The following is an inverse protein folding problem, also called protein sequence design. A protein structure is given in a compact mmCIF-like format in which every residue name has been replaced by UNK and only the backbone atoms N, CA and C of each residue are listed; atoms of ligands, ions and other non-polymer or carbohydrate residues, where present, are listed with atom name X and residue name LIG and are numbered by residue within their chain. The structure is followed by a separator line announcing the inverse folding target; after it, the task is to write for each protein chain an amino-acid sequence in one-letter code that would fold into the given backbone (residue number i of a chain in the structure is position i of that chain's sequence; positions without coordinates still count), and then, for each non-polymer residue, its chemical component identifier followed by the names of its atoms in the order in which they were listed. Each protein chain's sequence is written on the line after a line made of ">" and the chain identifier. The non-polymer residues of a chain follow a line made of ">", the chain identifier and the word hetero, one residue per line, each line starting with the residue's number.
data_IF_294440359709
#
_entry.id   IF_294440359709
#
_cell.length_a   1.000
_cell.length_b   1.000
_cell.length_c   1.000
_cell.angle_alpha   90.00
_cell.angle_beta   90.00
_cell.angle_gamma   90.00
#
_symmetry.space_group_name_H-M   'P 1'
#
loop_
_entity.id
_entity.type
_entity.pdbx_description
1 polymer ?
#
# COMPACT_ATOMS: atom_id res chain seq x y z
N UNK A 1 -32.02 63.50 34.38
CA UNK A 1 -30.87 63.07 34.79
C UNK A 1 -30.81 61.62 33.93
N UNK A 2 -31.97 60.89 33.72
CA UNK A 2 -31.83 59.36 32.81
C UNK A 2 -31.75 59.92 31.30
N UNK A 3 -32.09 61.07 30.80
CA UNK A 3 -31.85 61.18 29.88
C UNK A 3 -30.36 61.83 29.29
N UNK A 4 -29.63 62.26 30.04
CA UNK A 4 -28.26 62.88 29.74
C UNK A 4 -27.69 61.78 30.36
N UNK A 5 -27.81 60.64 30.83
CA UNK A 5 -26.86 59.45 31.29
C UNK A 5 -26.88 58.76 29.82
N UNK A 6 -28.30 58.44 29.13
CA UNK A 6 -28.70 57.76 27.60
C UNK A 6 -27.64 58.21 26.85
N UNK A 7 -27.19 59.91 26.84
CA UNK A 7 -26.83 60.75 25.96
C UNK A 7 -25.05 60.12 26.17
N UNK A 8 -25.13 60.18 27.48
CA UNK A 8 -23.22 60.30 27.82
C UNK A 8 -23.19 58.61 27.27
N UNK A 9 -24.08 57.30 27.57
CA UNK A 9 -23.37 56.19 27.20
C UNK A 9 -23.73 56.01 25.74
N UNK A 10 -24.64 56.59 24.98
CA UNK A 10 -24.72 56.43 23.83
C UNK A 10 -22.86 57.06 22.86
N UNK A 11 -22.69 58.16 23.59
CA UNK A 11 -21.46 58.71 22.90
C UNK A 11 -20.58 58.24 23.04
N UNK A 12 -20.07 56.96 24.56
CA UNK A 12 -19.22 56.85 25.28
C UNK A 12 -18.97 55.04 23.83
N UNK A 13 -20.09 54.94 23.77
CA UNK A 13 -20.30 53.73 22.83
C UNK A 13 -19.91 54.05 21.34
N UNK A 14 -20.08 54.97 20.85
CA UNK A 14 -20.03 56.06 19.82
C UNK A 14 -18.21 56.17 19.25
N UNK A 15 -18.12 56.31 20.65
CA UNK A 15 -16.35 56.68 20.59
C UNK A 15 -15.14 55.41 20.70
N UNK A 16 -15.62 54.09 20.85
CA UNK A 16 -15.39 52.94 21.34
C UNK A 16 -15.02 52.26 20.39
N UNK A 17 -16.13 52.62 19.28
CA UNK A 17 -16.08 52.15 17.40
C UNK A 17 -14.89 52.58 16.30
N UNK A 18 -14.13 53.74 17.01
CA UNK A 18 -13.45 53.95 15.77
C UNK A 18 -11.58 53.30 16.37
N UNK A 19 -11.77 52.41 16.45
CA UNK A 19 -11.04 51.41 16.05
C UNK A 19 -10.95 50.97 14.60
N UNK A 20 -10.54 52.22 13.81
CA UNK A 20 -10.00 51.88 12.62
C UNK A 20 -9.13 50.75 12.31
N UNK A 21 -9.37 49.98 11.75
CA UNK A 21 -7.90 48.51 10.74
C UNK A 21 -7.03 49.75 10.62
N UNK A 22 -5.90 50.59 11.07
CA UNK A 22 -5.26 51.00 10.92
C UNK A 22 -4.52 49.85 9.58
N UNK A 23 -4.16 50.37 8.41
CA UNK A 23 -3.58 49.73 7.07
C UNK A 23 -2.51 49.66 7.29
N UNK A 24 -1.94 48.73 7.72
CA UNK A 24 -0.46 48.31 8.40
C UNK A 24 0.34 48.88 6.52
N UNK A 25 1.98 49.71 7.32
CA UNK A 25 2.14 50.17 6.24
C UNK A 25 3.24 49.10 5.59
N UNK A 26 3.09 49.35 4.18
CA UNK A 26 4.33 48.67 3.17
C UNK A 26 5.50 49.01 3.68
N UNK A 27 5.87 47.94 3.54
CA UNK A 27 7.32 48.25 4.09
C UNK A 27 8.28 47.58 2.68
N UNK A 28 9.01 48.91 2.35
CA UNK A 28 9.38 48.98 1.06
C UNK A 28 10.98 49.33 0.82
N UNK A 29 11.54 49.22 1.95
CA UNK A 29 13.40 48.74 1.77
C UNK A 29 13.58 47.91 2.19
N UNK A 30 14.72 47.80 1.27
CA UNK A 30 15.19 46.57 0.73
C UNK A 30 15.74 45.87 2.08
N UNK A 31 16.42 46.17 3.42
CA UNK A 31 16.33 45.57 4.57
C UNK A 31 15.17 45.09 5.25
N UNK A 32 14.00 44.89 4.61
CA UNK A 32 12.99 44.42 4.75
C UNK A 32 12.61 43.05 3.88
N UNK A 33 13.11 41.73 3.82
CA UNK A 33 12.94 40.42 2.91
C UNK A 33 12.20 39.53 3.75
N UNK A 34 11.58 38.70 2.96
CA UNK A 34 10.98 37.48 2.96
C UNK A 34 11.80 36.41 3.84
N UNK A 35 11.07 35.52 4.36
CA UNK A 35 11.87 34.29 4.71
C UNK A 35 10.79 33.07 4.48
N UNK A 36 11.85 32.10 3.36
CA UNK A 36 11.89 30.94 2.89
C UNK A 36 12.14 29.76 3.86
N UNK A 37 11.36 28.82 3.97
CA UNK A 37 10.99 27.88 5.09
C UNK A 37 12.04 26.58 4.02
N UNK A 38 12.09 26.25 3.09
CA UNK A 38 13.02 25.53 2.61
C UNK A 38 13.82 26.24 1.09
N UNK A 39 15.14 26.21 1.32
CA UNK A 39 16.01 26.43 0.16
C UNK A 39 16.15 25.84 -0.85
N UNK A 40 15.35 24.08 -1.23
CA UNK A 40 15.58 23.50 -1.74
C UNK A 40 14.33 22.89 -1.67
N UNK A 41 13.28 21.98 -3.31
CA UNK A 41 12.61 21.17 -2.43
C UNK A 41 13.11 20.17 -3.77
N UNK A 42 13.31 18.70 -3.46
CA UNK A 42 13.49 17.68 -3.42
C UNK A 42 12.69 16.69 -3.94
N UNK A 43 12.32 16.41 -5.29
CA UNK A 43 11.13 15.44 -5.85
C UNK A 43 12.32 14.42 -5.73
N UNK A 44 11.85 13.05 -5.25
CA UNK A 44 12.60 11.87 -5.35
C UNK A 44 12.52 11.34 -6.94
N UNK A 45 12.92 10.01 -6.44
CA UNK A 45 12.54 9.20 -8.35
C UNK A 45 11.06 9.57 -8.19
N UNK A 46 10.56 9.80 -9.59
CA UNK A 46 9.66 10.14 -9.87
C UNK A 46 9.30 9.00 -11.73
N UNK A 47 8.26 8.68 -12.17
CA UNK A 47 8.26 7.78 -13.23
C UNK A 47 7.97 9.00 -14.44
N UNK A 48 8.83 9.02 -15.51
CA UNK A 48 8.26 9.52 -16.72
C UNK A 48 6.52 10.17 -16.95
N UNK A 49 6.48 10.98 -17.38
CA UNK A 49 4.96 11.05 -18.12
C UNK A 49 3.89 11.05 -17.23
N UNK A 50 4.25 11.09 -15.74
CA UNK A 50 3.02 10.80 -14.77
C UNK A 50 3.59 12.23 -13.66
N UNK A 51 2.62 13.02 -12.77
CA UNK A 51 2.52 14.20 -12.61
C UNK A 51 3.37 13.61 -10.86
N UNK A 52 4.29 14.09 -10.19
CA UNK A 52 4.87 13.81 -9.01
C UNK A 52 3.27 14.45 -7.95
N UNK A 53 3.56 13.88 -6.66
CA UNK A 53 2.95 14.12 -5.49
C UNK A 53 3.20 16.25 -5.18
N UNK A 54 2.46 16.74 -4.80
CA UNK A 54 2.89 18.03 -4.78
C UNK A 54 3.34 18.53 -3.36
N UNK A 55 4.48 18.57 -3.58
CA UNK A 55 5.45 19.34 -2.47
C UNK A 55 5.06 20.73 -2.20
N UNK A 56 5.15 21.08 -0.67
CA UNK A 56 5.14 22.88 -0.47
C UNK A 56 6.21 22.92 0.48
N UNK A 57 6.04 24.32 0.18
CA UNK A 57 7.06 25.47 1.26
C UNK A 57 6.13 26.24 1.30
N UNK A 58 6.97 27.34 2.48
CA UNK A 58 5.97 28.51 3.06
C UNK A 58 7.29 29.67 2.71
N UNK A 59 6.48 30.59 2.33
CA UNK A 59 6.87 31.97 2.18
C UNK A 59 6.47 33.08 3.71
N UNK A 60 7.24 33.50 3.97
CA UNK A 60 7.08 34.53 5.74
C UNK A 60 7.38 35.60 5.24
N UNK A 61 6.36 36.48 6.09
CA UNK A 61 7.01 37.89 6.04
C UNK A 61 7.31 38.00 7.65
N UNK A 62 8.40 38.22 8.45
CA UNK A 62 8.64 38.33 9.80
C UNK A 62 8.55 39.72 10.24
N UNK A 63 8.09 41.04 9.08
CA UNK A 63 8.14 42.17 9.51
C UNK A 63 7.18 42.54 10.62
N UNK A 64 6.74 43.64 11.36
CA UNK A 64 5.73 44.47 11.89
C UNK A 64 4.77 44.74 10.54
N UNK A 65 4.92 44.65 9.60
CA UNK A 65 4.21 45.62 8.31
C UNK A 65 3.76 45.34 7.22
N UNK A 66 3.51 45.24 6.31
CA UNK A 66 3.25 44.84 4.96
C UNK A 66 4.24 44.49 4.23
N UNK A 67 4.65 42.90 3.45
CA UNK A 67 5.50 43.29 2.40
C UNK A 67 4.75 42.63 1.51
N UNK A 68 5.54 43.08 -0.23
CA UNK A 68 5.31 43.04 -1.45
C UNK A 68 6.06 42.24 -1.81
N UNK A 69 5.77 40.95 -2.15
CA UNK A 69 6.88 40.48 -3.62
C UNK A 69 5.81 41.37 -4.73
N UNK A 70 7.03 41.54 -5.77
CA UNK A 70 7.13 42.28 -6.50
C UNK A 70 6.74 41.05 -7.78
N UNK A 71 7.82 40.13 -7.78
CA UNK A 71 7.29 39.11 -8.38
C UNK A 71 8.05 37.72 -8.17
N UNK A 72 7.44 37.03 -8.31
CA UNK A 72 7.46 35.59 -8.26
C UNK A 72 7.82 34.86 -9.32
N UNK A 73 9.03 33.55 -9.95
CA UNK A 73 8.47 33.41 -11.20
C UNK A 73 9.29 31.90 -11.25
N UNK A 74 9.01 31.41 -12.10
CA UNK A 74 9.61 30.11 -12.51
C UNK A 74 10.92 30.43 -13.03
N UNK A 75 12.27 29.97 -13.41
CA UNK A 75 13.32 30.59 -13.90
C UNK A 75 13.42 29.98 -15.62
N UNK A 76 12.79 28.76 -15.96
CA UNK A 76 12.52 28.60 -17.07
C UNK A 76 10.92 28.58 -17.61
N UNK A 77 10.34 29.58 -16.89
CA UNK A 77 9.03 30.04 -17.39
C UNK A 77 8.47 28.91 -17.68
N UNK A 78 7.81 28.71 -19.20
CA UNK A 78 6.32 27.72 -19.66
C UNK A 78 7.48 26.47 -19.85
N UNK A 79 8.31 26.48 -20.30
CA UNK A 79 9.69 25.42 -20.43
C UNK A 79 9.88 24.50 -19.56
N UNK A 80 9.64 24.83 -18.06
CA UNK A 80 9.47 24.10 -16.84
C UNK A 80 8.95 22.82 -16.61
N UNK A 81 9.64 21.77 -16.77
CA UNK A 81 9.00 20.50 -16.47
C UNK A 81 8.00 21.11 -14.90
N UNK A 82 8.34 22.07 -14.04
CA UNK A 82 7.57 21.65 -12.80
C UNK A 82 6.18 23.18 -13.29
N UNK A 83 5.06 22.88 -12.18
CA UNK A 83 4.33 23.66 -11.85
C UNK A 83 4.21 24.20 -10.65
N UNK A 84 3.96 25.10 -10.55
CA UNK A 84 3.65 26.14 -9.19
C UNK A 84 2.44 26.39 -8.94
N UNK A 85 1.69 26.64 -7.70
CA UNK A 85 0.63 27.20 -7.33
C UNK A 85 1.12 28.24 -6.07
N UNK A 86 0.74 29.72 -6.27
CA UNK A 86 1.40 30.28 -5.43
C UNK A 86 -0.44 31.06 -4.50
N UNK A 87 -0.57 30.51 -3.54
CA UNK A 87 -1.73 31.32 -2.47
C UNK A 87 -2.99 30.79 -3.16
N UNK A 88 -3.27 30.29 -3.69
CA UNK A 88 -3.76 29.23 -4.37
C UNK A 88 -4.44 29.21 -5.81
N UNK A 89 -3.59 30.32 -6.28
CA UNK A 89 -3.31 30.71 -7.88
C UNK A 89 -1.82 30.29 -8.62
N UNK A 90 -2.56 29.62 -9.72
CA UNK A 90 -1.63 28.27 -10.90
C UNK A 90 -1.07 29.21 -11.63
N UNK A 91 0.71 29.11 -11.75
CA UNK A 91 0.82 29.94 -12.43
C UNK A 91 2.52 29.61 -12.91
N UNK A 92 2.78 30.36 -13.71
CA UNK A 92 4.88 30.05 -13.77
C UNK A 92 5.03 32.01 -13.32
N UNK A 93 4.10 32.92 -13.24
CA UNK A 93 4.25 33.79 -13.34
C UNK A 93 3.59 34.67 -12.26
N UNK A 94 3.96 35.20 -11.02
CA UNK A 94 2.85 35.96 -10.25
C UNK A 94 3.70 37.64 -9.90
N UNK A 95 3.10 38.31 -9.98
CA UNK A 95 3.05 39.69 -9.41
C UNK A 95 2.28 40.27 -8.11
N UNK A 96 3.06 41.23 -7.66
CA UNK A 96 2.47 42.15 -6.36
C UNK A 96 1.91 41.18 -5.53
N UNK A 97 2.44 40.00 -4.75
CA UNK A 97 1.87 39.07 -3.68
C UNK A 97 2.06 39.86 -2.38
N UNK A 98 1.02 40.06 -1.64
CA UNK A 98 1.39 41.17 -0.14
C UNK A 98 1.17 39.99 0.78
N UNK A 99 1.90 39.66 1.74
CA UNK A 99 1.97 38.88 2.52
C UNK A 99 2.00 40.19 3.68
N UNK A 100 0.93 39.83 5.14
CA UNK A 100 0.20 40.61 5.80
C UNK A 100 1.77 40.30 7.28
N UNK A 101 1.70 41.37 7.86
CA UNK A 101 3.28 41.04 9.20
C UNK A 101 2.86 40.06 9.97
N UNK A 102 3.58 39.05 10.22
CA UNK A 102 3.52 38.14 10.86
C UNK A 102 2.69 36.95 10.43
N UNK A 103 2.68 36.84 8.97
CA UNK A 103 1.82 36.16 8.55
C UNK A 103 2.73 35.07 7.09
N UNK A 104 2.16 33.88 6.72
CA UNK A 104 2.62 32.91 5.30
C UNK A 104 1.63 33.14 4.39
N UNK A 105 2.44 32.91 3.23
CA UNK A 105 1.65 32.02 2.26
C UNK A 105 2.65 30.53 1.81
N UNK A 106 1.32 30.01 1.19
CA UNK A 106 1.88 28.15 1.11
C UNK A 106 2.30 28.65 -0.78
N UNK A 107 3.27 27.95 -1.13
CA UNK A 107 3.71 27.87 -2.58
C UNK A 107 3.62 26.11 -2.85
N UNK A 108 2.90 25.88 -3.45
CA UNK A 108 2.91 24.19 -3.86
C UNK A 108 3.39 24.11 -5.17
N UNK A 109 4.05 22.77 -5.47
CA UNK A 109 4.96 22.31 -6.30
C UNK A 109 4.77 21.09 -6.98
N UNK A 110 4.60 20.60 -8.55
CA UNK A 110 4.37 19.88 -8.74
C UNK A 110 5.57 19.38 -9.95
N UNK A 111 5.80 18.48 -10.68
CA UNK A 111 6.80 18.21 -11.79
C UNK A 111 6.31 17.12 -12.51
N UNK A 112 6.24 17.07 -13.83
CA UNK A 112 6.10 16.07 -14.65
C UNK A 112 7.24 15.93 -14.90
N UNK A 113 7.96 15.02 -15.77
CA UNK A 113 9.79 15.00 -16.38
C UNK A 113 9.16 14.02 -17.98
N UNK A 114 8.60 14.43 -19.24
CA UNK A 114 8.90 13.97 -20.52
C UNK A 114 10.24 13.82 -20.65
N UNK A 115 10.46 12.22 -20.76
CA UNK A 115 11.45 11.82 -21.25
C UNK A 115 11.73 11.98 -22.69
N UNK A 116 10.92 12.90 -23.86
CA UNK A 116 11.03 13.14 -25.16
C UNK A 116 11.27 14.64 -25.19
N UNK A 117 11.19 15.60 -24.28
CA UNK A 117 11.50 16.87 -24.24
C UNK A 117 12.84 16.73 -23.25
N UNK A 118 13.07 15.68 -22.21
CA UNK A 118 14.08 16.28 -21.03
C UNK A 118 15.50 15.34 -21.59
N UNK A 119 16.47 15.61 -22.17
CA UNK A 119 17.58 14.87 -22.88
C UNK A 119 17.75 14.53 -21.41
N UNK A 120 17.73 14.76 -20.15
CA UNK A 120 18.56 13.90 -19.02
C UNK A 120 17.02 13.73 -18.50
N UNK A 121 17.12 12.93 -17.32
CA UNK A 121 16.36 12.02 -16.47
C UNK A 121 16.30 13.09 -14.98
N UNK A 122 17.15 13.83 -15.14
CA UNK A 122 17.65 14.81 -13.60
C UNK A 122 17.23 16.28 -14.30
N UNK A 123 15.99 16.80 -13.70
CA UNK A 123 15.91 17.80 -14.21
C UNK A 123 15.49 19.16 -13.10
N UNK A 124 16.10 20.49 -13.52
CA UNK A 124 16.54 21.14 -12.05
C UNK A 124 15.93 22.50 -13.09
N UNK A 125 15.12 23.32 -12.05
CA UNK A 125 14.45 24.69 -12.17
C UNK A 125 14.66 25.39 -10.91
N UNK A 126 14.49 26.97 -10.84
CA UNK A 126 14.31 27.60 -9.56
C UNK A 126 12.84 28.42 -9.90
N UNK A 127 12.64 28.72 -8.23
CA UNK A 127 11.65 29.71 -8.04
C UNK A 127 12.53 30.87 -7.90
N UNK A 128 12.04 32.08 -8.31
CA UNK A 128 12.64 33.35 -8.13
C UNK A 128 11.66 34.25 -7.45
N UNK A 129 11.91 34.89 -5.77
CA UNK A 129 11.53 35.96 -5.25
C UNK A 129 12.20 36.98 -5.44
N UNK A 130 11.09 38.08 -6.25
CA UNK A 130 11.83 39.70 -6.15
C UNK A 130 11.25 40.75 -4.95
N UNK A 131 11.96 40.86 -3.98
CA UNK A 131 10.77 41.73 -2.42
C UNK A 131 12.09 42.87 -1.98
N UNK A 132 11.31 44.17 -2.49
CA UNK A 132 12.13 45.28 -2.14
C UNK A 132 13.63 45.68 -2.42
N UNK A 133 13.85 44.92 -4.04
CA UNK A 133 14.88 45.01 -4.88
C UNK A 133 16.02 43.71 -4.80
N UNK A 134 15.79 42.84 -3.60
CA UNK A 134 16.19 41.48 -3.20
C UNK A 134 15.85 40.20 -4.10
N UNK A 135 16.72 39.72 -4.48
CA UNK A 135 16.33 38.49 -5.19
C UNK A 135 16.79 37.14 -4.13
N UNK A 136 15.68 36.51 -3.88
CA UNK A 136 15.40 35.13 -3.02
C UNK A 136 15.07 33.94 -4.13
N UNK A 137 15.87 32.96 -3.85
CA UNK A 137 15.28 31.96 -5.06
C UNK A 137 14.96 30.16 -3.87
N UNK A 138 14.93 29.64 -4.40
CA UNK A 138 14.23 28.09 -3.99
C UNK A 138 14.40 27.43 -5.32
N UNK A 139 15.44 26.15 -5.28
CA UNK A 139 15.95 25.59 -6.21
C UNK A 139 14.97 24.28 -6.01
N UNK A 140 14.64 23.58 -7.35
CA UNK A 140 13.87 22.70 -7.75
C UNK A 140 14.50 21.54 -8.39
N UNK A 141 14.60 20.48 -7.86
CA UNK A 141 15.16 19.19 -8.53
C UNK A 141 14.95 17.79 -8.18
N UNK A 142 14.57 17.17 -9.37
CA UNK A 142 13.95 15.82 -9.55
C UNK A 142 14.35 15.01 -10.39
N UNK A 143 14.60 13.76 -10.11
CA UNK A 143 14.95 12.59 -11.07
C UNK A 143 13.83 11.42 -11.54
N UNK A 144 13.78 11.65 -13.17
CA UNK A 144 13.11 10.58 -13.41
C UNK A 144 13.24 9.31 -13.58
N UNK A 145 12.78 8.68 -13.79
CA UNK A 145 12.74 6.85 -13.87
C UNK A 145 12.08 6.60 -15.19
N UNK A 146 12.46 6.06 -16.47
CA UNK A 146 11.68 5.59 -17.51
C UNK A 146 11.20 4.32 -17.12
N UNK A 147 9.94 3.98 -17.84
CA UNK A 147 8.79 2.91 -17.09
C UNK A 147 7.99 2.28 -18.63
N UNK A 148 7.54 1.34 -18.63
CA UNK A 148 6.33 0.98 -19.06
C UNK A 148 5.21 1.08 -18.20
N UNK A 149 3.95 1.88 -19.24
CA UNK A 149 2.91 2.17 -18.68
C UNK A 149 1.91 1.64 -19.34
N UNK A 150 0.92 0.86 -18.63
CA UNK A 150 -0.51 0.61 -18.89
C UNK A 150 -1.41 1.29 -18.62
N UNK A 151 -2.16 1.39 -19.31
CA UNK A 151 -3.74 2.42 -19.06
C UNK A 151 -4.67 1.70 -19.60
N UNK A 152 -5.53 1.14 -18.46
CA UNK A 152 -6.61 0.28 -19.12
C UNK A 152 -6.84 -0.11 -20.17
N UNK A 153 -5.81 -1.23 -20.03
CA UNK A 153 -5.51 -2.09 -21.36
C UNK A 153 -5.30 -3.78 -21.32
N UNK A 154 -5.48 -4.22 -21.95
CA UNK A 154 -5.30 -5.85 -22.21
C UNK A 154 -3.93 -6.06 -22.42
N UNK A 155 -2.99 -7.04 -21.64
CA UNK A 155 -1.71 -7.39 -21.42
C UNK A 155 -1.27 -8.50 -21.71
N UNK A 156 -0.87 -9.23 -22.67
CA UNK A 156 -0.20 -10.30 -22.31
C UNK A 156 1.63 -10.60 -22.76
N UNK A 157 1.90 -11.48 -22.98
CA UNK A 157 3.69 -11.75 -23.21
C UNK A 157 4.59 -12.10 -22.27
N UNK A 158 5.57 -11.64 -21.76
CA UNK A 158 6.87 -11.39 -21.33
C UNK A 158 6.68 -9.63 -20.50
N UNK A 159 6.81 -9.88 -19.27
CA UNK A 159 7.58 -8.69 -18.70
C UNK A 159 8.60 -8.51 -18.05
N UNK A 160 9.83 -7.85 -18.32
CA UNK A 160 11.20 -7.91 -18.02
C UNK A 160 11.61 -7.09 -17.26
N UNK A 161 12.79 -7.65 -16.85
CA UNK A 161 13.01 -6.37 -15.71
C UNK A 161 13.99 -5.49 -15.96
N UNK A 162 14.36 -5.17 -17.44
CA UNK A 162 14.99 -4.03 -17.74
C UNK A 162 13.97 -2.40 -17.47
N UNK A 163 13.22 -2.82 -17.19
CA UNK A 163 12.51 -1.19 -16.66
C UNK A 163 11.65 -1.71 -16.05
N UNK A 164 11.07 -0.51 -14.96
CA UNK A 164 9.47 -1.35 -14.22
C UNK A 164 8.79 -0.75 -14.58
N UNK A 165 7.40 -1.54 -14.07
CA UNK A 165 6.08 -1.53 -15.44
C UNK A 165 4.90 -0.95 -14.07
N UNK A 166 4.44 -0.11 -14.70
CA UNK A 166 3.63 1.04 -14.05
C UNK A 166 2.14 0.93 -14.22
N UNK A 167 1.16 0.14 -13.55
CA UNK A 167 -0.34 0.05 -14.57
C UNK A 167 -1.16 1.43 -13.69
N UNK A 168 -1.70 1.66 -14.30
CA UNK A 168 -2.77 2.77 -13.96
C UNK A 168 -4.33 2.70 -14.79
N UNK A 169 -5.07 2.25 -13.35
CA UNK A 169 -5.89 1.92 -13.26
C UNK A 169 -6.35 0.91 -14.06
N UNK A 170 -5.97 -0.13 -14.66
CA UNK A 170 -6.55 -1.73 -15.00
C UNK A 170 -5.19 -2.32 -16.33
N UNK A 171 -4.54 -3.41 -15.84
CA UNK A 171 -3.71 -3.97 -16.48
C UNK A 171 -4.41 -5.22 -16.73
N UNK A 172 -5.05 -5.67 -17.85
CA UNK A 172 -5.62 -7.27 -17.91
C UNK A 172 -4.97 -7.93 -18.78
N UNK A 173 -4.83 -9.31 -17.93
CA UNK A 173 -4.63 -10.94 -18.62
C UNK A 173 -5.91 -11.46 -19.12
N UNK A 174 -6.65 -10.66 -20.28
CA UNK A 174 -8.28 -10.93 -20.75
C UNK A 174 -8.93 -10.44 -19.74
N UNK A 175 -9.74 -10.53 -20.75
CA UNK A 175 -11.43 -8.83 -20.78
C UNK A 175 -12.57 -9.55 -20.76
N UNK A 176 -13.44 -9.77 -20.02
CA UNK A 176 -14.90 -10.16 -20.28
C UNK A 176 -15.08 -9.27 -22.02
N UNK A 177 -15.73 -10.01 -22.83
CA UNK A 177 -16.11 -9.45 -24.18
C UNK A 177 -14.97 -8.72 -24.76
N UNK A 178 -14.02 -8.74 -24.44
CA UNK A 178 -12.35 -8.34 -25.18
C UNK A 178 -12.10 -9.83 -25.77
N UNK A 179 -11.08 -10.59 -24.98
CA UNK A 179 -10.25 -11.54 -25.06
C UNK A 179 -10.10 -12.59 -23.95
N UNK A 180 -9.62 -13.68 -23.78
CA UNK A 180 -9.22 -14.30 -22.95
C UNK A 180 -8.83 -16.00 -22.94
N UNK A 181 -7.79 -16.46 -22.27
CA UNK A 181 -7.07 -17.47 -22.87
C UNK A 181 -5.62 -16.77 -23.16
N UNK A 182 -5.29 -16.11 -22.77
CA UNK A 182 -3.94 -15.00 -22.42
C UNK A 182 -2.81 -15.20 -21.59
N UNK A 183 -1.83 -15.56 -21.69
CA UNK A 183 -0.75 -15.58 -20.53
C UNK A 183 -0.01 -14.54 -20.37
N UNK A 184 0.64 -13.85 -19.24
CA UNK A 184 1.45 -13.42 -18.82
C UNK A 184 2.32 -13.49 -17.93
N UNK A 185 4.08 -13.97 -18.63
CA UNK A 185 5.05 -13.85 -17.70
C UNK A 185 5.54 -12.82 -17.30
N UNK A 186 5.95 -12.76 -15.82
CA UNK A 186 6.95 -12.00 -15.32
C UNK A 186 7.98 -12.38 -14.92
N UNK A 187 9.36 -11.80 -15.10
CA UNK A 187 10.92 -12.40 -15.24
C UNK A 187 11.13 -11.95 -13.94
N UNK A 188 12.22 -12.73 -13.53
CA UNK A 188 12.86 -12.50 -11.94
C UNK A 188 13.13 -10.79 -12.04
N UNK A 189 12.79 -10.63 -11.26
CA UNK A 189 13.70 -9.13 -10.39
C UNK A 189 12.34 -7.75 -11.20
N UNK A 190 11.48 -8.36 -11.85
CA UNK A 190 10.50 -6.95 -12.53
C UNK A 190 9.99 -6.40 -11.35
N UNK A 191 9.63 -4.95 -11.57
CA UNK A 191 9.70 -4.21 -10.60
C UNK A 191 8.19 -4.01 -10.90
N UNK A 192 6.68 -4.11 -10.46
CA UNK A 192 5.73 -3.58 -10.65
C UNK A 192 4.72 -2.67 -9.65
N UNK A 193 4.82 -1.29 -10.41
CA UNK A 193 4.13 0.01 -9.74
C UNK A 193 2.65 -0.47 -10.19
N UNK A 194 1.69 -0.40 -8.84
CA UNK A 194 0.42 0.29 -8.80
C UNK A 194 0.05 1.35 -8.30
N UNK A 195 -0.34 2.34 -9.55
CA UNK A 195 -1.15 3.56 -9.28
C UNK A 195 -2.07 3.65 -8.35
N UNK A 196 -2.56 4.58 -7.44
CA UNK A 196 -3.99 4.68 -6.82
C UNK A 196 -5.22 3.85 -7.65
N UNK A 197 -5.70 2.92 -6.80
CA UNK A 197 -7.15 2.44 -7.40
C UNK A 197 -6.74 1.27 -8.68
N UNK A 198 -5.44 1.03 -9.28
CA UNK A 198 -4.79 0.02 -10.24
C UNK A 198 -4.98 -1.29 -9.67
N UNK A 199 -5.23 -2.38 -10.79
CA UNK A 199 -5.34 -3.30 -10.49
C UNK A 199 -4.81 -4.70 -12.09
N UNK A 200 -3.87 -5.26 -10.90
CA UNK A 200 -3.44 -6.56 -12.40
C UNK A 200 -4.95 -7.77 -12.60
N UNK A 201 -5.27 -7.36 -13.78
CA UNK A 201 -6.47 -8.22 -13.67
C UNK A 201 -6.22 -9.65 -14.24
N UNK A 202 -6.47 -10.38 -14.34
CA UNK A 202 -6.31 -12.01 -14.78
C UNK A 202 -7.61 -12.38 -14.87
N UNK A 203 -8.44 -12.41 -16.56
CA UNK A 203 -10.05 -13.16 -16.69
C UNK A 203 -9.79 -14.24 -17.30
N UNK A 204 -10.18 -15.65 -16.88
CA UNK A 204 -9.67 -16.81 -18.29
C UNK A 204 -8.77 -16.91 -18.71
N UNK A 205 -7.59 -16.71 -17.92
CA UNK A 205 -6.15 -16.58 -18.63
C UNK A 205 -5.15 -16.73 -17.02
N UNK A 206 -4.01 -16.55 -18.19
CA UNK A 206 -3.07 -17.15 -17.15
C UNK A 206 -1.48 -16.07 -16.45
N UNK A 207 -1.34 -16.11 -15.18
CA UNK A 207 0.05 -15.28 -14.74
C UNK A 207 0.87 -16.25 -14.52
N UNK A 208 1.80 -15.94 -14.82
CA UNK A 208 2.84 -16.56 -14.47
C UNK A 208 4.06 -15.84 -13.90
N UNK A 209 4.19 -16.02 -12.66
CA UNK A 209 5.55 -14.99 -11.79
C UNK A 209 6.98 -15.89 -11.44
N UNK A 210 7.86 -15.32 -12.03
CA UNK A 210 9.30 -16.55 -11.90
C UNK A 210 10.49 -15.19 -11.17
N UNK A 211 9.90 -15.39 -10.17
CA UNK A 211 11.07 -15.05 -9.26
C UNK A 211 11.68 -15.46 -8.41
N UNK A 212 13.32 -15.13 -7.89
CA UNK A 212 14.14 -15.90 -7.14
C UNK A 212 14.36 -15.42 -5.80
N UNK A 213 15.03 -16.64 -5.09
CA UNK A 213 15.02 -15.97 -3.78
C UNK A 213 16.20 -14.37 -3.45
N UNK A 214 16.76 -14.31 -4.42
CA UNK A 214 17.34 -13.23 -4.39
C UNK A 214 17.71 -12.19 -5.67
N UNK A 215 16.33 -12.49 -6.26
CA UNK A 215 15.66 -11.06 -6.97
C UNK A 215 13.95 -11.62 -7.27
N UNK A 216 13.81 -11.21 -6.18
CA UNK A 216 12.24 -11.50 -6.35
C UNK A 216 11.23 -10.70 -7.09
N UNK A 217 10.28 -10.95 -7.91
CA UNK A 217 9.46 -10.14 -8.52
C UNK A 217 8.63 -9.29 -7.64
N UNK A 218 8.30 -8.01 -7.38
CA UNK A 218 7.88 -7.04 -6.74
C UNK A 218 6.89 -6.19 -7.65
N UNK A 219 5.52 -6.28 -6.00
CA UNK A 219 4.59 -5.54 -6.68
C UNK A 219 4.36 -4.83 -5.43
N UNK A 220 4.20 -3.52 -5.88
CA UNK A 220 3.82 -2.29 -4.95
C UNK A 220 3.28 -1.38 -5.51
N UNK A 221 3.37 0.03 -4.22
CA UNK A 221 2.69 0.83 -5.16
C UNK A 221 3.75 1.75 -6.28
N UNK A 222 3.36 2.71 -7.09
CA UNK A 222 4.11 3.84 -7.45
C UNK A 222 4.60 4.74 -6.98
N UNK A 223 3.85 5.36 -5.81
CA UNK A 223 4.45 6.24 -4.69
C UNK A 223 5.71 5.74 -4.29
N UNK A 224 6.69 6.83 -4.05
CA UNK A 224 8.21 6.77 -3.93
C UNK A 224 8.36 7.70 -2.50
N UNK A 225 7.65 8.99 -2.45
CA UNK A 225 7.94 9.63 -1.73
C UNK A 225 6.81 9.28 -0.26
N UNK A 226 7.66 9.79 1.09
CA UNK A 226 6.84 9.75 2.13
C UNK A 226 6.02 10.56 1.80
N UNK A 227 4.79 9.60 2.83
CA UNK A 227 3.63 10.52 3.14
C UNK A 227 3.40 11.45 4.42
N UNK A 228 3.58 12.24 4.68
CA UNK A 228 3.74 13.34 5.80
C UNK A 228 4.87 12.96 6.55
N UNK A 229 4.59 11.73 7.50
CA UNK A 229 5.15 11.43 9.10
C UNK A 229 5.70 9.82 8.70
N UNK A 230 5.22 8.89 7.31
CA UNK A 230 5.41 7.67 7.33
C UNK A 230 5.67 7.56 5.72
N UNK A 231 6.85 6.61 6.07
CA UNK A 231 7.57 6.30 4.76
C UNK A 231 6.68 5.60 3.63
N UNK A 232 6.77 6.17 2.49
CA UNK A 232 5.72 4.91 1.55
C UNK A 232 5.76 3.98 1.75
N UNK A 233 6.55 3.28 1.50
CA UNK A 233 6.55 1.91 1.65
C UNK A 233 5.41 1.39 2.74
N UNK A 234 5.22 2.44 4.15
CA UNK A 234 4.89 1.72 5.15
C UNK A 234 3.24 1.97 5.01
N UNK A 235 2.51 2.54 3.89
CA UNK A 235 1.31 3.00 3.48
C UNK A 235 0.92 2.00 3.22
N UNK A 236 -1.00 1.32 3.31
CA UNK A 236 -1.36 0.31 3.07
C UNK A 236 -2.37 1.00 2.51
N UNK A 237 -2.98 0.39 1.41
CA UNK A 237 -4.03 0.44 0.66
C UNK A 237 -3.67 1.58 -0.71
N UNK A 238 -2.52 1.43 -1.07
CA UNK A 238 -2.10 2.58 -2.16
C UNK A 238 -2.82 2.23 -3.41
N UNK A 239 -2.66 0.71 -4.16
CA UNK A 239 -3.05 0.23 -5.06
C UNK A 239 -4.15 -1.13 -4.46
N UNK A 240 -5.06 -1.51 -5.77
CA UNK A 240 -5.72 -2.38 -5.07
C UNK A 240 -5.57 -3.69 -5.03
N UNK A 241 -4.39 -4.18 -5.71
CA UNK A 241 -3.93 -5.26 -6.19
C UNK A 241 -4.10 -6.40 -7.37
N UNK A 242 -3.55 -7.60 -6.86
CA UNK A 242 -3.94 -8.33 -8.04
C UNK A 242 -4.93 -9.25 -8.03
N UNK A 243 -5.62 -9.59 -8.99
CA UNK A 243 -7.75 -9.93 -8.91
C UNK A 243 -7.23 -11.31 -9.88
N UNK A 244 -7.43 -12.08 -9.32
CA UNK A 244 -8.19 -13.21 -10.30
C UNK A 244 -9.27 -13.68 -10.43
N UNK A 245 -9.83 -13.73 -11.75
CA UNK A 245 -11.75 -13.82 -12.28
C UNK A 245 -11.63 -14.92 -12.73
N UNK A 246 -12.29 -16.19 -12.24
CA UNK A 246 -11.86 -17.43 -13.30
C UNK A 246 -10.86 -17.76 -13.66
N UNK A 247 -9.67 -17.96 -12.62
CA UNK A 247 -8.24 -18.02 -13.69
C UNK A 247 -8.25 -19.18 -14.90
N UNK A 248 -7.00 -19.53 -14.96
CA UNK A 248 -6.52 -20.60 -15.59
C UNK A 248 -5.10 -20.88 -14.84
N UNK A 249 -4.67 -22.22 -14.85
CA UNK A 249 -3.57 -22.36 -14.23
C UNK A 249 -2.63 -21.46 -14.02
N UNK A 250 -2.02 -20.43 -13.02
CA UNK A 250 -1.79 -19.72 -12.70
C UNK A 250 -0.10 -20.12 -12.03
N UNK A 251 0.71 -19.23 -11.62
CA UNK A 251 1.96 -19.74 -10.42
C UNK A 251 2.48 -18.41 -10.66
N UNK A 252 2.56 -18.16 -9.01
CA UNK A 252 3.60 -17.02 -8.56
C UNK A 252 4.45 -17.82 -7.36
N UNK A 253 5.87 -17.37 -8.25
CA UNK A 253 6.93 -17.80 -7.43
C UNK A 253 7.88 -16.85 -7.21
N UNK A 254 8.08 -16.98 -5.15
CA UNK A 254 9.33 -16.04 -4.91
C UNK A 254 8.44 -14.29 -5.48
N UNK A 255 7.00 -13.89 -4.83
CA UNK A 255 6.91 -12.21 -5.04
C UNK A 255 6.95 -11.86 -4.06
N UNK A 256 6.95 -10.85 -3.56
CA UNK A 256 6.67 -9.39 -2.75
C UNK A 256 5.56 -8.76 -3.30
N UNK A 257 4.84 -8.66 -2.35
CA UNK A 257 3.05 -8.01 -2.78
C UNK A 257 3.16 -7.12 -1.46
N UNK A 258 3.03 -6.08 -1.67
CA UNK A 258 3.01 -4.93 0.04
C UNK A 258 1.93 -3.71 -0.93
N UNK A 259 1.44 -3.21 0.29
CA UNK A 259 0.86 -2.02 0.01
C UNK A 259 -1.15 -2.12 -0.62
N UNK A 260 -1.16 -3.11 -1.05
CA UNK A 260 -2.35 -3.26 -1.55
C UNK A 260 -3.54 -2.91 -0.84
N UNK A 261 -4.81 -3.04 -1.47
CA UNK A 261 -5.71 -2.96 -0.61
C UNK A 261 -6.01 -4.33 -0.37
N UNK A 262 -6.08 -5.53 -1.36
CA UNK A 262 -6.32 -6.60 -1.36
C UNK A 262 -5.10 -7.01 -1.78
N UNK A 263 -4.44 -7.82 -1.44
CA UNK A 263 -2.68 -8.25 -1.99
C UNK A 263 -3.02 -9.38 -3.33
N UNK A 264 -3.75 -10.32 -2.56
CA UNK A 264 -4.30 -11.32 -3.85
C UNK A 264 -5.81 -11.77 -3.78
N UNK A 265 -6.38 -11.34 -4.35
CA UNK A 265 -8.01 -11.93 -4.53
C UNK A 265 -8.25 -12.98 -5.90
N UNK A 266 -8.72 -14.24 -5.71
CA UNK A 266 -9.15 -15.38 -6.48
C UNK A 266 -10.71 -15.40 -6.18
N UNK A 267 -11.16 -15.20 -7.24
CA UNK A 267 -12.31 -15.56 -7.43
C UNK A 267 -13.16 -16.17 -8.33
N UNK A 268 -14.32 -17.31 -8.11
CA UNK A 268 -15.06 -18.28 -8.67
C UNK A 268 -13.93 -19.42 -9.55
N UNK A 269 -14.22 -20.70 -9.36
CA UNK A 269 -13.47 -21.53 -10.37
C UNK A 269 -13.68 -21.56 -11.38
N UNK A 270 -12.58 -21.89 -12.52
CA UNK A 270 -13.02 -22.11 -13.57
C UNK A 270 -12.73 -23.64 -13.35
N UNK A 271 -13.17 -25.14 -14.07
CA UNK A 271 -13.00 -26.29 -13.72
C UNK A 271 -11.85 -27.02 -14.02
N UNK A 272 -11.27 -27.17 -12.89
CA UNK A 272 -10.18 -27.72 -12.74
C UNK A 272 -8.53 -26.99 -12.95
N UNK A 273 -9.01 -25.65 -12.78
CA UNK A 273 -7.77 -24.40 -12.67
C UNK A 273 -7.47 -24.40 -11.28
N UNK A 274 -6.20 -24.01 -11.32
CA UNK A 274 -5.37 -23.73 -9.88
C UNK A 274 -4.55 -22.74 -9.97
N UNK A 275 -4.27 -22.00 -8.43
CA UNK A 275 -3.56 -20.73 -8.36
C UNK A 275 -2.48 -21.23 -7.49
N UNK A 276 -1.59 -21.54 -7.99
CA UNK A 276 -0.17 -22.09 -7.10
C UNK A 276 0.41 -20.77 -6.68
N UNK A 277 1.16 -20.71 -5.39
CA UNK A 277 1.62 -19.72 -4.39
C UNK A 277 2.96 -20.15 -4.11
N UNK A 278 3.87 -20.64 -4.50
CA UNK A 278 4.83 -20.95 -3.56
C UNK A 278 6.31 -19.69 -3.37
N UNK A 279 6.74 -19.84 -2.18
CA UNK A 279 7.39 -18.65 -1.49
C UNK A 279 7.24 -17.28 -1.90
N UNK A 280 5.82 -17.05 -1.50
CA UNK A 280 5.19 -15.61 -1.81
C UNK A 280 5.41 -15.02 -0.51
N UNK A 281 5.64 -13.64 -0.38
CA UNK A 281 5.38 -12.43 0.98
C UNK A 281 4.67 -11.36 0.57
N UNK A 282 3.14 -11.53 0.85
CA UNK A 282 1.95 -10.64 1.22
C UNK A 282 2.03 -9.35 2.54
N UNK A 283 2.31 -8.91 2.52
CA UNK A 283 2.20 -7.69 3.46
C UNK A 283 1.93 -6.50 3.34
N UNK A 284 0.75 -5.91 4.31
CA UNK A 284 0.59 -4.16 4.76
C UNK A 284 -0.74 -4.21 4.18
N UNK A 285 -1.38 -5.16 4.13
CA UNK A 285 -2.96 -4.75 2.72
C UNK A 285 -3.57 -4.40 3.83
N UNK A 286 -5.01 -3.26 2.97
CA UNK A 286 -5.78 -2.79 3.93
C UNK A 286 -6.71 -3.15 4.44
N UNK A 287 -7.40 -4.22 3.39
CA UNK A 287 -8.12 -5.33 3.61
C UNK A 287 -7.95 -6.51 4.14
N UNK A 288 -7.05 -7.36 2.83
CA UNK A 288 -6.73 -8.61 3.21
C UNK A 288 -5.41 -8.62 2.51
N UNK A 289 -4.46 -9.97 2.88
CA UNK A 289 -3.18 -10.45 1.97
C UNK A 289 -3.83 -11.55 1.25
N UNK A 290 -4.61 -12.45 1.49
CA UNK A 290 -5.30 -12.90 0.85
C UNK A 290 -6.76 -12.97 0.46
N UNK A 291 -7.29 -13.07 -0.21
CA UNK A 291 -9.04 -13.78 -0.33
C UNK A 291 -9.23 -14.34 -1.11
N UNK A 292 -10.09 -15.54 -0.82
CA UNK A 292 -10.43 -15.86 -1.93
C UNK A 292 -12.10 -16.60 -1.82
N UNK A 293 -12.59 -16.78 -2.86
CA UNK A 293 -14.15 -17.17 -3.05
C UNK A 293 -14.47 -18.01 -4.14
N UNK A 294 -14.69 -19.38 -3.55
CA UNK A 294 -14.44 -20.92 -4.52
C UNK A 294 -13.47 -20.47 -5.14
N UNK A 295 -12.52 -20.97 -4.98
CA UNK A 295 -11.11 -20.82 -5.64
C UNK A 295 -10.61 -22.37 -5.58
N UNK A 296 -9.73 -22.68 -6.42
CA UNK A 296 -8.26 -23.68 -6.37
C UNK A 296 -7.14 -23.16 -5.86
N UNK A 297 -6.99 -23.31 -4.59
CA UNK A 297 -5.68 -22.31 -4.29
C UNK A 297 -4.57 -23.38 -3.36
N UNK A 298 -3.09 -23.59 -4.33
CA UNK A 298 -2.12 -24.23 -3.53
C UNK A 298 -1.15 -23.44 -3.30
N UNK A 299 -0.80 -23.34 -2.32
CA UNK A 299 0.11 -22.63 -1.69
C UNK A 299 1.80 -23.02 -0.56
N UNK A 300 2.99 -23.19 -0.69
CA UNK A 300 3.94 -23.43 -0.09
C UNK A 300 4.83 -22.29 0.45
N UNK A 301 5.31 -22.41 1.55
CA UNK A 301 6.46 -21.58 1.96
C UNK A 301 5.75 -20.40 1.90
N UNK A 302 4.63 -20.15 1.90
CA UNK A 302 3.93 -18.42 1.77
C UNK A 302 3.59 -17.76 3.42
N UNK A 303 4.26 -16.46 3.37
CA UNK A 303 3.71 -15.13 4.25
C UNK A 303 3.06 -14.56 3.84
N UNK A 304 2.03 -14.73 4.98
CA UNK A 304 0.56 -13.58 4.82
C UNK A 304 0.94 -12.33 6.33
N UNK A 305 2.02 -11.34 5.79
CA UNK A 305 1.91 -10.50 7.50
C UNK A 305 1.45 -9.73 7.00
N UNK A 306 0.82 -8.90 8.56
CA UNK A 306 0.13 -7.64 8.91
C UNK A 306 -0.74 -7.26 7.74
N UNK A 307 -2.09 -6.89 8.16
CA UNK A 307 -3.35 -6.64 7.43
C UNK A 307 -4.04 -5.73 8.49
N UNK A 308 -4.91 -4.53 7.47
CA UNK A 308 -5.77 -4.09 9.29
C UNK A 308 -7.13 -4.81 8.96
N UNK A 309 -6.99 -5.79 8.42
CA UNK A 309 -7.96 -6.97 8.63
C UNK A 309 -8.05 -8.30 8.84
N UNK A 310 -7.06 -9.24 7.64
CA UNK A 310 -6.89 -10.17 7.76
C UNK A 310 -5.73 -10.40 7.00
N UNK A 311 -5.06 -11.92 7.54
CA UNK A 311 -4.29 -11.88 6.93
C UNK A 311 -4.57 -13.03 5.54
N UNK A 312 -5.44 -13.89 6.37
CA UNK A 312 -6.12 -14.42 4.84
C UNK A 312 -7.94 -14.64 5.24
N UNK A 313 -8.28 -14.50 4.14
CA UNK A 313 -9.89 -15.03 4.44
C UNK A 313 -10.15 -15.89 3.07
N UNK A 314 -10.38 -17.31 3.66
CA UNK A 314 -10.79 -18.09 2.67
C UNK A 314 -12.11 -18.61 2.85
N UNK A 315 -12.83 -18.07 1.69
CA UNK A 315 -14.47 -18.52 1.10
C UNK A 315 -15.03 -19.23 0.51
N UNK A 316 -16.44 -20.16 0.60
CA UNK A 316 -17.22 -20.34 -0.13
C UNK A 316 -16.52 -21.48 -1.25
N UNK A 317 -16.24 -22.89 -0.65
CA UNK A 317 -15.98 -23.65 -1.65
C UNK A 317 -14.49 -23.50 -2.20
N UNK A 318 -14.21 -24.71 -3.05
CA UNK A 318 -13.08 -24.75 -3.90
C UNK A 318 -12.15 -25.87 -2.76
N UNK A 319 -10.62 -26.15 -3.55
CA UNK A 319 -9.78 -26.77 -3.16
C UNK A 319 -8.41 -26.20 -2.31
N UNK A 320 -8.69 -25.96 -1.26
CA UNK A 320 -7.64 -25.30 -0.24
C UNK A 320 -6.34 -26.27 -0.33
N UNK A 321 -5.01 -25.96 -0.60
CA UNK A 321 -4.23 -26.58 0.33
C UNK A 321 -2.72 -26.16 0.50
N UNK A 322 -2.66 -25.58 1.77
CA UNK A 322 -1.25 -25.02 2.38
C UNK A 322 -0.24 -25.77 3.17
N UNK A 323 0.98 -25.85 2.87
CA UNK A 323 2.25 -25.98 3.53
C UNK A 323 3.04 -25.19 3.70
N UNK A 324 3.22 -25.07 5.25
CA UNK A 324 4.68 -24.54 5.70
C UNK A 324 4.38 -23.30 5.28
N UNK A 325 2.95 -22.41 5.81
CA UNK A 325 2.61 -21.25 5.56
C UNK A 325 2.55 -20.42 6.91
N UNK A 326 3.08 -19.14 6.54
CA UNK A 326 2.55 -18.51 7.76
C UNK A 326 1.43 -17.03 7.80
N UNK A 327 0.59 -17.69 8.75
CA UNK A 327 -0.73 -16.29 8.52
C UNK A 327 -0.17 -15.44 10.20
N UNK A 328 0.54 -14.43 9.85
CA UNK A 328 0.84 -13.44 10.96
C UNK A 328 0.29 -11.90 10.91
N UNK A 329 -0.69 -11.26 11.94
CA UNK A 329 -1.41 -10.19 11.82
C UNK A 329 -0.56 -9.07 13.37
N UNK A 330 0.20 -8.38 13.30
CA UNK A 330 0.27 -7.23 13.94
C UNK A 330 0.69 -6.29 13.80
N UNK A 331 -0.89 -5.81 13.01
CA UNK A 331 -1.43 -4.28 12.46
C UNK A 331 -0.84 -4.12 13.54
N UNK A 332 -0.30 -2.65 13.15
CA UNK A 332 -0.01 -1.37 14.18
C UNK A 332 -1.09 -0.46 14.65
N UNK A 333 -2.51 -0.55 13.78
CA UNK A 333 -3.88 0.14 14.26
C UNK A 333 -4.82 -1.21 15.08
N UNK A 334 -5.73 -0.46 15.72
CA UNK A 334 -6.90 -1.24 15.90
C UNK A 334 -7.28 -2.10 14.79
N UNK A 335 -7.23 -3.52 15.59
CA UNK A 335 -7.95 -4.40 14.95
C UNK A 335 -9.04 -5.49 15.34
N UNK A 336 -9.57 -6.03 15.16
CA UNK A 336 -10.67 -6.53 15.89
C UNK A 336 -11.13 -8.18 15.15
N UNK A 337 -10.24 -7.82 13.83
CA UNK A 337 -10.72 -9.68 13.21
C UNK A 337 -9.43 -10.85 13.40
N UNK A 338 -9.66 -11.81 13.25
CA UNK A 338 -8.66 -12.75 13.23
C UNK A 338 -7.45 -12.51 12.25
N UNK A 339 -6.52 -13.11 12.38
CA UNK A 339 -5.70 -13.38 11.29
C UNK A 339 -5.74 -13.88 9.87
N UNK A 340 -6.74 -15.25 10.54
CA UNK A 340 -7.24 -16.32 9.50
C UNK A 340 -8.91 -16.59 9.50
N UNK A 341 -9.46 -16.47 8.67
CA UNK A 341 -10.73 -17.55 8.19
C UNK A 341 -11.14 -18.00 7.45
N UNK A 342 -11.79 -19.04 7.61
CA UNK A 342 -12.25 -20.27 7.10
C UNK A 342 -13.16 -20.21 7.12
N UNK A 343 -14.44 -19.78 5.93
CA UNK A 343 -15.88 -19.78 5.69
C UNK A 343 -16.59 -20.64 4.45
N UNK A 344 -17.40 -21.38 4.75
CA UNK A 344 -18.06 -22.65 4.21
C UNK A 344 -19.40 -21.82 3.76
N UNK A 345 -19.89 -20.45 3.89
CA UNK A 345 -21.05 -19.83 3.42
C UNK A 345 -20.97 -18.23 2.98
N UNK A 346 -21.97 -17.59 2.46
CA UNK A 346 -22.24 -16.14 2.23
C UNK A 346 -23.59 -15.65 2.35
N UNK A 347 -23.45 -14.76 2.91
CA UNK A 347 -25.50 -13.83 2.49
C UNK A 347 -25.59 -13.31 1.70
N UNK A 348 -26.64 -13.91 0.86
CA UNK A 348 -26.90 -13.00 -0.64
C UNK A 348 -27.83 -11.38 0.17
N UNK A 349 -28.01 -10.83 -1.22
CA UNK A 349 -28.73 -9.42 -1.13
C UNK A 349 -29.56 -9.45 -0.43
N UNK A 350 -30.45 -10.74 -0.18
CA UNK A 350 -31.59 -10.96 0.18
C UNK A 350 -31.86 -11.32 1.67
N UNK A 351 -30.42 -11.15 2.60
CA UNK A 351 -30.19 -11.94 3.24
C UNK A 351 -30.65 -13.69 3.94
N UNK A 352 -30.19 -14.09 2.78
CA UNK A 352 -30.58 -15.98 2.51
C UNK A 352 -28.93 -16.05 2.82
N UNK A 353 -28.78 -17.00 3.46
CA UNK A 353 -27.29 -17.59 4.01
C UNK A 353 -27.45 -18.98 2.75
N UNK A 354 -26.16 -18.90 2.14
CA UNK A 354 -26.12 -19.66 1.23
C UNK A 354 -25.05 -20.34 1.33
N UNK A 355 -24.78 -21.83 1.65
CA UNK A 355 -24.14 -22.77 1.88
C UNK A 355 -23.17 -23.07 0.56
N UNK A 356 -21.66 -23.09 0.76
CA UNK A 356 -20.93 -23.46 -0.59
C UNK A 356 -19.55 -24.34 0.62
N UNK A 357 -19.70 -25.37 0.60
CA UNK A 357 -18.69 -26.01 1.04
C UNK A 357 -17.19 -26.33 0.56
N UNK A 358 -16.49 -26.57 1.18
CA UNK A 358 -15.53 -26.67 0.26
C UNK A 358 -14.79 -28.28 -0.14
N UNK A 359 -14.77 -28.56 -1.29
CA UNK A 359 -14.23 -29.68 -1.84
C UNK A 359 -12.87 -30.45 -1.01
N UNK A 360 -12.30 -29.92 -0.85
CA UNK A 360 -11.26 -29.76 0.45
C UNK A 360 -10.32 -28.54 0.63
N UNK A 361 -9.79 -28.48 2.13
CA UNK A 361 -9.46 -27.20 2.63
C UNK A 361 -8.18 -28.21 3.89
N UNK A 362 -7.18 -28.37 3.56
CA UNK A 362 -6.06 -29.03 3.64
C UNK A 362 -4.79 -28.09 4.11
N UNK A 363 -4.42 -27.98 5.74
CA UNK A 363 -3.73 -26.92 6.09
C UNK A 363 -2.25 -27.52 7.41
N UNK A 364 -1.27 -28.05 6.39
CA UNK A 364 -0.28 -28.47 7.02
C UNK A 364 1.03 -27.22 7.88
N UNK A 365 1.33 -27.95 8.74
CA UNK A 365 2.80 -27.31 9.41
C UNK A 365 2.51 -25.66 9.10
N UNK A 366 1.66 -25.62 8.96
CA UNK A 366 1.42 -23.71 9.25
C UNK A 366 1.11 -22.93 10.67
N UNK A 367 1.64 -21.70 10.78
CA UNK A 367 1.00 -20.83 11.85
C UNK A 367 0.53 -19.71 11.92
N UNK A 368 -0.86 -19.76 12.48
CA UNK A 368 -1.97 -18.51 12.74
C UNK A 368 -1.77 -17.89 13.71
N UNK A 369 -0.84 -16.44 13.93
CA UNK A 369 -0.65 -16.06 14.82
C UNK A 369 -0.98 -14.16 14.83
N UNK A 370 -1.01 -13.69 15.68
CA UNK A 370 -0.68 -12.20 15.81
C UNK A 370 -1.24 -11.28 17.05
N UNK A 371 -1.24 -10.16 17.22
CA UNK A 371 -1.57 -9.50 18.44
C UNK A 371 -2.90 -9.67 19.08
N UNK A 372 -3.92 -10.17 18.37
CA UNK A 372 -5.09 -10.22 18.68
C UNK A 372 -4.95 -11.95 20.00
N UNK A 373 -6.04 -11.66 20.61
CA UNK A 373 -6.24 -13.06 21.54
C UNK A 373 -6.67 -14.47 21.13
N UNK A 374 -7.59 -14.05 19.80
CA UNK A 374 -8.16 -15.17 18.58
C UNK A 374 -7.84 -14.94 17.00
N UNK A 375 -6.74 -15.34 16.42
CA UNK A 375 -6.33 -15.45 15.32
C UNK A 375 -7.05 -16.48 14.34
N UNK A 376 -7.71 -17.15 14.90
CA UNK A 376 -8.15 -18.39 14.06
C UNK A 376 -9.75 -18.01 13.98
N UNK A 377 -10.49 -18.20 12.79
CA UNK A 377 -12.05 -18.77 13.07
C UNK A 377 -12.14 -19.59 12.31
N UNK A 378 -12.53 -20.46 12.14
CA UNK A 378 -13.25 -21.65 11.31
C UNK A 378 -15.26 -21.50 11.68
N UNK A 379 -15.65 -20.52 10.92
CA UNK A 379 -16.54 -19.84 10.48
C UNK A 379 -17.57 -20.91 9.67
N UNK A 380 -18.43 -21.58 10.08
CA UNK A 380 -19.41 -22.69 9.55
C UNK A 380 -20.63 -23.08 9.82
N UNK A 381 -21.49 -23.39 9.00
CA UNK A 381 -22.89 -23.26 9.71
C UNK A 381 -23.22 -24.74 10.33
N UNK A 382 -22.13 -25.18 11.10
CA UNK A 382 -22.33 -26.33 12.19
C UNK A 382 -21.62 -27.52 11.76
N UNK A 383 -21.05 -28.43 12.51
CA UNK A 383 -20.68 -29.28 12.76
C UNK A 383 -20.89 -30.57 11.75
N UNK A 384 -21.78 -29.88 11.37
CA UNK A 384 -22.36 -31.43 9.92
C UNK A 384 -22.35 -30.32 8.69
N UNK A 385 -22.28 -29.20 8.55
CA UNK A 385 -22.07 -28.54 6.95
C UNK A 385 -20.90 -27.50 7.10
N UNK A 386 -20.36 -27.99 5.81
CA UNK A 386 -19.39 -27.55 5.19
C UNK A 386 -17.57 -28.46 5.42
N UNK A 387 -17.61 -28.43 6.53
CA UNK A 387 -16.33 -29.01 6.90
C UNK A 387 -16.23 -30.37 6.26
N UNK A 388 -16.33 -30.83 4.95
CA UNK A 388 -17.14 -32.53 4.83
C UNK A 388 -15.41 -32.92 5.27
N UNK A 389 -15.36 -34.04 5.29
CA UNK A 389 -14.32 -34.91 5.68
C UNK A 389 -13.09 -35.00 5.69
N UNK A 390 -12.67 -33.80 4.15
CA UNK A 390 -11.57 -33.36 3.69
C UNK A 390 -10.59 -31.88 4.11
N UNK A 391 -11.16 -31.40 5.25
CA UNK A 391 -11.10 -30.29 6.14
C UNK A 391 -10.19 -30.57 6.90
N UNK A 392 -8.99 -30.32 7.28
CA UNK A 392 -7.98 -30.93 8.40
C UNK A 392 -6.83 -29.66 8.76
N UNK A 393 -6.61 -29.72 9.70
CA UNK A 393 -5.10 -28.79 10.03
C UNK A 393 -4.31 -29.93 11.00
N UNK A 394 -3.65 -30.08 10.27
CA UNK A 394 -1.75 -31.18 10.18
C UNK A 394 -0.86 -30.70 10.97
N UNK A 395 -0.66 -30.48 12.19
CA UNK A 395 1.06 -29.99 12.87
C UNK A 395 0.76 -28.52 12.94
N UNK A 396 -0.53 -27.54 13.32
CA UNK A 396 -0.70 -26.47 12.72
C UNK A 396 -0.13 -25.70 14.33
N UNK A 397 0.59 -24.55 14.19
CA UNK A 397 -0.01 -23.47 15.47
C UNK A 397 -0.64 -22.34 15.47
N UNK A 398 -1.68 -22.72 16.23
CA UNK A 398 -3.33 -21.40 16.15
C UNK A 398 -3.35 -20.95 17.53
N UNK A 399 -3.05 -19.72 17.42
CA UNK A 399 -3.84 -18.62 18.27
C UNK A 399 -4.97 -18.62 18.48
N UNK A 400 -5.74 -18.70 19.64
CA UNK A 400 -7.25 -19.08 19.62
C UNK A 400 -7.52 -19.13 21.68
N UNK A 401 -8.76 -17.99 21.81
CA UNK A 401 -9.18 -18.25 23.33
C UNK A 401 -10.22 -19.73 23.16
N UNK A 402 -9.91 -20.20 22.42
CA UNK A 402 -11.26 -21.61 21.83
C UNK A 402 -10.29 -22.53 21.87
N UNK A 403 -10.61 -23.46 22.61
CA UNK A 403 -9.65 -24.90 22.12
C UNK A 403 -9.88 -26.00 20.93
N UNK A 404 -9.61 -26.63 20.84
CA UNK A 404 -8.99 -27.38 19.55
C UNK A 404 -9.66 -28.49 19.58
N UNK A 405 -10.62 -28.95 19.76
CA UNK A 405 -11.46 -29.92 20.29
C UNK A 405 -11.88 -31.43 19.36
N UNK A 406 -12.14 -30.90 18.08
CA UNK A 406 -12.40 -32.00 17.20
C UNK A 406 -11.05 -32.15 16.92
N UNK A 407 -11.00 -33.91 17.37
CA UNK A 407 -9.65 -34.19 16.73
C UNK A 407 -9.37 -35.00 15.21
N UNK A 408 -10.76 -34.69 14.40
CA UNK A 408 -10.84 -34.86 12.74
C UNK A 408 -10.51 -33.84 12.18
N UNK A 409 -10.39 -32.39 12.93
CA UNK A 409 -10.67 -31.17 11.90
C UNK A 409 -8.72 -30.91 12.51
N UNK A 410 -8.81 -30.80 13.67
CA UNK A 410 -6.92 -30.63 14.55
C UNK A 410 -6.33 -31.72 14.56
N UNK A 411 -5.49 -32.31 13.60
CA UNK A 411 -4.62 -33.05 13.90
C UNK A 411 -3.10 -32.57 14.31
N UNK A 412 -2.72 -32.89 15.48
CA UNK A 412 -1.54 -32.90 16.45
C UNK A 412 -0.99 -31.36 16.11
N UNK A 413 -2.51 -30.33 16.11
CA UNK A 413 -2.24 -29.06 16.49
C UNK A 413 -1.62 -28.60 17.61
N UNK A 414 -0.86 -27.36 17.59
CA UNK A 414 -0.76 -26.81 19.26
C UNK A 414 -1.11 -25.06 19.09
N UNK A 415 -2.01 -24.87 20.43
CA UNK A 415 -2.49 -23.90 20.65
C UNK A 415 -2.01 -23.01 21.77
N UNK A 416 -1.70 -21.67 21.27
CA UNK A 416 -1.03 -20.86 21.68
C UNK A 416 0.22 -20.62 22.35
N UNK A 417 0.46 -21.45 20.85
CA UNK A 417 2.62 -21.23 21.02
C UNK A 417 3.26 -19.76 20.34
N UNK A 418 4.24 -19.69 21.11
CA UNK A 418 4.78 -18.22 20.60
C UNK A 418 6.10 -18.39 19.85
N UNK A 419 5.58 -17.87 18.48
CA UNK A 419 6.29 -18.14 17.13
C UNK A 419 7.70 -16.91 18.01
N UNK A 420 7.71 -16.10 18.53
CA UNK A 420 8.70 -15.11 19.05
C UNK A 420 9.36 -14.90 17.62
N UNK A 421 8.51 -13.92 16.69
CA UNK A 421 9.04 -13.68 15.55
C UNK A 421 10.19 -12.15 15.43
N UNK A 422 11.32 -12.69 14.82
CA UNK A 422 12.82 -11.44 15.00
C UNK A 422 12.10 -10.33 14.91
N UNK A 423 11.27 -9.56 14.16
CA UNK A 423 10.71 -8.34 13.85
C UNK A 423 9.41 -8.22 13.40
N UNK A 424 8.70 -8.43 14.50
CA UNK A 424 6.99 -7.85 13.61
C UNK A 424 6.71 -6.78 13.12
N UNK A 425 7.28 -5.83 13.36
CA UNK A 425 7.01 -4.37 13.50
C UNK A 425 8.14 -3.84 11.94
N UNK A 426 9.08 -4.92 11.65
CA UNK A 426 9.66 -4.48 10.43
C UNK A 426 9.14 -5.67 9.40
N UNK A 427 8.03 -6.01 9.61
CA UNK A 427 7.64 -7.33 9.25
C UNK A 427 8.68 -8.75 8.68
N UNK A 428 9.59 -8.44 9.63
CA UNK A 428 10.50 -9.61 9.48
C UNK A 428 9.85 -10.85 10.50
N UNK A 429 9.48 -12.31 9.76
CA UNK A 429 8.36 -13.07 10.87
C UNK A 429 9.39 -14.46 10.32
N UNK A 430 10.65 -14.13 10.48
CA UNK A 430 11.84 -15.34 10.80
C UNK A 430 11.44 -15.72 12.31
N UNK A 431 11.94 -17.20 12.41
CA UNK A 431 12.10 -17.59 14.18
C UNK A 431 12.86 -16.90 14.49
N UNK A 432 12.39 -16.42 15.86
CA UNK A 432 13.82 -16.01 16.97
C UNK A 432 14.41 -16.76 17.57
N UNK A 433 15.24 -16.51 18.70
CA UNK A 433 15.87 -17.42 19.10
C UNK A 433 15.08 -18.49 20.62
N UNK A 434 14.09 -17.66 20.81
CA UNK A 434 12.64 -18.12 22.02
C UNK A 434 11.58 -19.18 21.16
N UNK A 435 11.47 -19.10 19.66
CA UNK A 435 10.61 -19.80 19.04
C UNK A 435 10.37 -20.94 19.92
N UNK A 436 8.93 -21.19 20.41
CA UNK A 436 8.15 -22.50 20.38
C UNK A 436 7.69 -23.25 19.37
N UNK A 437 7.93 -23.31 18.16
CA UNK A 437 7.28 -23.71 17.04
C UNK A 437 8.81 -24.26 16.42
N UNK A 438 9.36 -24.42 16.74
CA UNK A 438 10.67 -25.26 16.24
C UNK A 438 10.79 -26.45 16.46
N UNK A 439 11.03 -27.43 15.40
CA UNK A 439 11.23 -28.86 15.92
C UNK A 439 9.97 -29.64 15.51
N UNK A 440 8.73 -29.03 15.13
CA UNK A 440 7.01 -29.69 15.64
C UNK A 440 6.42 -29.84 14.64
N UNK A 441 7.46 -29.75 13.28
CA UNK A 441 6.38 -30.51 12.21
C UNK A 441 6.32 -31.39 11.78
N UNK A 442 5.09 -31.81 10.89
CA UNK A 442 4.89 -33.10 10.20
C UNK A 442 6.03 -33.26 9.44
N UNK A 443 5.66 -34.98 9.24
CA UNK A 443 6.77 -35.21 7.55
C UNK A 443 6.13 -34.44 6.36
N UNK A 444 7.02 -33.49 5.60
CA UNK A 444 7.03 -33.09 4.34
C UNK A 444 7.79 -33.33 3.05
N UNK A 445 7.24 -33.22 2.15
CA UNK A 445 8.08 -33.28 1.11
C UNK A 445 8.97 -31.93 0.52
N UNK A 446 8.71 -31.05 1.50
CA UNK A 446 9.05 -29.88 0.85
C UNK A 446 10.35 -29.44 2.25
N UNK A 447 11.71 -29.49 1.09
CA UNK A 447 13.22 -29.61 1.52
C UNK A 447 13.73 -28.22 1.81
N UNK A 448 13.02 -26.89 1.59
CA UNK A 448 13.64 -25.58 1.36
C UNK A 448 12.51 -24.91 2.17
N UNK A 449 12.92 -23.47 3.07
CA UNK A 449 12.15 -23.16 3.10
C UNK A 449 11.78 -21.59 2.63
N UNK A 450 11.06 -20.61 2.59
CA UNK A 450 10.58 -19.28 2.08
C UNK A 450 12.43 -18.67 1.08
N UNK A 451 13.02 -18.95 2.18
CA UNK A 451 14.74 -18.27 1.84
C UNK A 451 15.56 -19.70 1.47
N UNK A 452 15.06 -20.41 0.83
CA UNK A 452 15.95 -21.56 0.29
C UNK A 452 16.81 -22.76 1.22
N UNK A 453 16.34 -22.03 2.67
CA UNK A 453 17.02 -22.87 3.56
C UNK A 453 16.43 -24.28 3.77
N UNK A 454 17.67 -25.35 3.82
CA UNK A 454 17.43 -26.26 3.76
C UNK A 454 16.30 -27.06 5.35
N UNK A 455 15.36 -27.36 5.20
CA UNK A 455 14.19 -27.93 6.37
C UNK A 455 15.08 -29.24 6.80
N UNK A 456 15.35 -28.99 8.44
CA UNK A 456 15.63 -30.15 9.08
C UNK A 456 14.31 -31.07 9.39
N UNK A 457 14.80 -32.06 9.97
CA UNK A 457 14.00 -33.15 10.15
C UNK A 457 13.57 -33.01 11.97
N UNK A 458 13.15 -33.04 12.51
CA UNK A 458 11.86 -32.13 12.35
C UNK A 458 11.77 -31.09 12.08
N UNK A 459 10.57 -30.70 11.21
CA UNK A 459 10.67 -29.61 10.25
C UNK A 459 10.17 -28.64 11.12
N UNK A 460 10.57 -27.03 11.18
CA UNK A 460 9.60 -26.02 11.98
C UNK A 460 8.43 -26.11 11.20
N UNK A 461 7.61 -25.04 12.11
CA UNK A 461 6.20 -24.35 11.25
C UNK A 461 6.40 -23.08 10.67
N UNK A 462 5.16 -23.20 9.87
CA UNK A 462 5.26 -22.20 9.30
C UNK A 462 6.34 -21.84 7.90
N UNK A 463 6.31 -20.83 7.29
CA UNK A 463 7.14 -20.51 5.98
C UNK A 463 9.02 -20.31 6.22
N UNK A 464 9.63 -20.70 7.55
CA UNK A 464 10.72 -20.16 7.63
C UNK A 464 11.50 -21.75 8.55
N UNK A 465 12.44 -21.79 8.14
CA UNK A 465 13.40 -22.99 9.43
C UNK A 465 14.57 -21.95 10.01
N UNK A 466 14.04 -22.45 11.08
CA UNK A 466 15.67 -21.64 12.14
C UNK A 466 17.13 -21.99 11.91
N UNK A 467 17.99 -21.46 11.37
CA UNK A 467 18.79 -22.07 11.58
C UNK A 467 20.37 -22.09 12.97
#
# INVERSE_FOLDING_TARGET
>A
MKQILFILLSLSIALGTTNSCKKKKVLSNSIYNINISEDTILFDTIFTTIGSTTKYFKCYNPHNGKINISNITLEKGTDSPYRINVDGESGVNFSNIEILSGDSIFIFVEVTIDPDLDNSLVVEDKIKFVTNGNETQVVLNAWGQDAYFYVNEVVSGVWSNDKPHVIYGLAAVGYPGIDSNLSLTIEPGTMIHGHANATLYVYKSSLIVNGEVNNPVTFQQDRMEDYLLYPADSVAGQWRGIYFSAPKNSNITHAEIKNAVIGIQIDTLSDNENVILDKVRINNSLYANLLTQGANVTASNCLFGNSNNYSAFISIGGNISFEHCTFANYWYGSRNTPAFVLKDYYESVNNQVILRPFESAVFNNCIMHGSTDTEFICDTLGPTFGLSGNTSFNYCAIKSEYALSDMNLFNSCYLNLEPDFVSTSSWNYDLGPQSNVVDLGGSSSISQDILERPRLAPNDLGCYEKQ
#
